data_IF_891317565468
#
_entry.id   IF_891317565468
#
_cell.length_a   1.000
_cell.length_b   1.000
_cell.length_c   1.000
_cell.angle_alpha   90.00
_cell.angle_beta   90.00
_cell.angle_gamma   90.00
#
_symmetry.space_group_name_H-M   'P 1'
#
loop_
_entity.id
_entity.type
_entity.pdbx_description
1 polymer ?
#
# COMPACT_ATOMS: atom_id res chain seq x y z
N UNK A 1 -10.49 13.37 10.22
CA UNK A 1 -9.06 12.66 9.70
C UNK A 1 -9.01 12.43 10.58
N UNK A 2 -8.47 10.59 10.48
CA UNK A 2 -7.78 10.57 11.56
C UNK A 2 -6.78 9.96 11.01
N UNK A 3 -5.28 9.68 11.73
CA UNK A 3 -3.82 9.67 11.74
C UNK A 3 -2.95 8.74 12.24
N UNK A 4 -2.71 7.23 12.03
CA UNK A 4 -2.19 6.66 12.85
C UNK A 4 -0.49 6.15 12.01
N UNK A 5 0.43 6.16 12.80
CA UNK A 5 1.99 6.04 12.91
C UNK A 5 2.22 5.02 13.44
N UNK A 6 3.05 4.06 12.51
CA UNK A 6 3.13 2.63 12.89
C UNK A 6 5.19 2.03 13.08
N UNK A 7 5.61 3.29 12.23
CA UNK A 7 7.14 3.18 12.32
C UNK A 7 8.00 2.71 13.54
N UNK A 8 7.68 3.53 14.60
CA UNK A 8 7.94 3.62 16.04
C UNK A 8 7.05 2.53 17.20
N UNK A 9 5.91 2.86 16.54
CA UNK A 9 4.76 1.90 17.42
C UNK A 9 4.51 0.39 17.16
N UNK A 10 4.74 -0.16 16.40
CA UNK A 10 4.59 -1.53 16.33
C UNK A 10 5.91 -2.48 15.65
N UNK A 11 6.06 -3.40 15.93
CA UNK A 11 6.83 -4.46 16.19
C UNK A 11 6.60 -5.35 14.53
N UNK A 12 5.60 -5.18 14.01
CA UNK A 12 5.29 -6.55 12.90
C UNK A 12 3.85 -5.81 12.53
N UNK A 13 3.90 -6.29 11.36
CA UNK A 13 2.56 -5.73 10.10
C UNK A 13 1.61 -6.07 10.66
N UNK A 14 0.48 -6.89 11.69
CA UNK A 14 -0.51 -7.89 12.26
C UNK A 14 -1.32 -6.47 12.19
N UNK A 15 -0.64 -5.12 12.65
CA UNK A 15 -2.28 -4.57 12.91
C UNK A 15 -2.84 -3.75 12.06
N UNK A 16 -1.41 -3.12 11.08
CA UNK A 16 -1.61 -3.02 9.83
C UNK A 16 -2.41 -4.06 8.88
N UNK A 17 -1.89 -5.45 8.82
CA UNK A 17 -2.97 -5.95 8.00
C UNK A 17 -4.67 -5.87 8.14
N UNK A 18 -4.87 -6.31 9.76
CA UNK A 18 -6.45 -5.83 10.40
C UNK A 18 -6.77 -4.77 9.98
N UNK A 19 -5.95 -3.40 10.10
CA UNK A 19 -6.27 -2.40 9.11
C UNK A 19 -7.35 -2.62 7.79
N UNK A 20 -5.89 -2.64 6.91
CA UNK A 20 -5.66 -2.93 5.59
C UNK A 20 -7.28 -4.19 5.18
N UNK A 21 -7.55 -4.94 5.90
CA UNK A 21 -8.58 -5.95 6.23
C UNK A 21 -10.05 -5.52 6.06
N UNK A 22 -10.09 -4.26 6.62
CA UNK A 22 -11.44 -3.74 7.03
C UNK A 22 -11.49 -3.01 5.97
N UNK A 23 -10.56 -2.28 5.28
CA UNK A 23 -10.87 -1.05 4.46
C UNK A 23 -11.22 -1.65 2.86
N UNK A 24 -10.08 -2.58 2.76
CA UNK A 24 -10.63 -3.28 1.50
C UNK A 24 -11.55 -3.90 1.13
N UNK A 25 -12.49 -4.14 2.51
CA UNK A 25 -13.78 -4.71 2.48
C UNK A 25 -14.69 -3.94 2.05
N UNK A 26 -14.35 -2.56 1.91
CA UNK A 26 -15.48 -1.27 1.57
C UNK A 26 -15.19 -0.15 0.11
N UNK A 27 -13.90 -1.01 -0.21
CA UNK A 27 -13.42 -0.28 -1.33
C UNK A 27 -13.12 -1.27 -2.64
N UNK A 28 -13.57 -0.33 -3.62
CA UNK A 28 -13.88 -0.75 -4.97
C UNK A 28 -12.57 -0.58 -5.93
N UNK A 29 -11.45 0.43 -5.65
CA UNK A 29 -10.73 0.77 -6.71
C UNK A 29 -9.38 0.97 -5.19
N UNK A 30 -8.16 0.74 -6.21
CA UNK A 30 -6.96 1.09 -5.35
C UNK A 30 -6.37 1.63 -6.49
N UNK A 31 -5.38 2.24 -5.83
CA UNK A 31 -3.79 2.93 -6.00
C UNK A 31 -2.90 2.39 -5.50
N UNK A 32 -1.78 1.93 -6.13
CA UNK A 32 -0.53 1.67 -5.74
C UNK A 32 0.29 2.68 -6.25
N UNK A 33 1.44 3.21 -5.35
CA UNK A 33 2.26 4.45 -5.64
C UNK A 33 3.37 3.57 -5.56
N UNK A 34 4.60 3.55 -6.57
CA UNK A 34 5.88 3.20 -6.19
C UNK A 34 6.64 4.10 -6.74
N UNK A 35 8.23 4.23 -6.26
CA UNK A 35 9.05 5.06 -6.89
C UNK A 35 9.61 4.00 -8.19
N UNK A 36 10.32 5.13 -8.85
CA UNK A 36 10.85 4.84 -10.35
C UNK A 36 12.15 3.80 -10.00
N UNK A 37 12.57 3.74 -9.07
CA UNK A 37 13.76 2.68 -8.98
C UNK A 37 13.40 1.03 -8.19
N UNK A 38 12.18 1.27 -7.70
CA UNK A 38 11.17 -0.02 -6.92
C UNK A 38 10.64 -1.19 -8.26
N UNK A 39 11.35 -1.48 -9.12
CA UNK A 39 11.01 -2.30 -10.40
C UNK A 39 10.49 -3.61 -9.34
N UNK A 40 10.78 -4.04 -8.54
CA UNK A 40 10.67 -5.11 -8.05
C UNK A 40 8.79 -5.34 -7.42
N UNK A 41 8.59 -3.94 -6.94
CA UNK A 41 7.01 -3.64 -6.01
C UNK A 41 6.44 -3.32 -7.49
N UNK A 42 6.65 -2.31 -8.33
CA UNK A 42 6.47 -1.73 -9.65
C UNK A 42 5.71 -3.21 -10.45
N UNK A 43 6.30 -4.09 -10.75
CA UNK A 43 5.76 -5.57 -11.44
C UNK A 43 4.66 -6.13 -10.66
N UNK A 44 5.03 -6.50 -9.24
CA UNK A 44 4.11 -6.97 -8.59
C UNK A 44 3.27 -6.07 -8.00
N UNK A 45 2.85 -4.58 -8.15
CA UNK A 45 1.12 -4.09 -8.50
C UNK A 45 0.53 -4.49 -9.86
N UNK A 46 1.51 -4.25 -11.08
CA UNK A 46 0.80 -4.31 -12.40
C UNK A 46 0.57 -6.14 -12.38
N UNK A 47 0.48 -6.97 -11.24
CA UNK A 47 0.01 -8.34 -11.68
C UNK A 47 -1.97 -7.69 -11.34
N UNK A 48 -2.01 -6.21 -10.91
CA UNK A 48 -3.26 -6.57 -10.41
C UNK A 48 -4.07 -4.90 -11.11
N UNK A 49 -3.17 -4.20 -11.45
CA UNK A 49 -3.91 -2.94 -11.91
C UNK A 49 -2.81 -2.71 -13.23
N UNK A 50 -3.06 -1.24 -13.90
CA UNK A 50 -2.32 -1.13 -14.98
C UNK A 50 -1.94 0.43 -14.56
N UNK A 51 -0.60 0.81 -15.32
CA UNK A 51 -0.25 2.18 -14.89
C UNK A 51 -1.04 3.20 -15.43
N UNK A 52 -1.81 3.74 -14.15
CA UNK A 52 -2.29 5.23 -14.67
C UNK A 52 -1.29 6.44 -15.18
N UNK A 53 -1.77 6.92 -16.21
CA UNK A 53 -1.08 8.13 -16.63
C UNK A 53 -1.04 9.53 -15.51
N UNK A 54 0.21 9.91 -15.30
CA UNK A 54 0.40 10.80 -14.41
C UNK A 54 1.45 11.95 -14.42
N UNK A 55 1.57 13.00 -14.14
CA UNK A 55 2.98 13.97 -14.06
C UNK A 55 3.30 13.80 -12.78
N UNK A 56 3.44 12.66 -12.32
CA UNK A 56 4.79 12.27 -11.37
C UNK A 56 5.50 11.86 -11.72
N UNK A 57 6.81 12.02 -11.93
CA UNK A 57 8.20 11.68 -12.12
C UNK A 57 9.23 11.05 -11.76
N UNK A 58 8.67 10.93 -10.67
CA UNK A 58 9.88 10.13 -9.99
C UNK A 58 9.04 9.00 -9.40
N UNK A 59 7.79 8.69 -9.82
CA UNK A 59 7.12 7.11 -9.49
C UNK A 59 6.17 6.90 -10.53
N UNK A 60 5.57 5.72 -10.38
CA UNK A 60 4.49 5.20 -10.96
C UNK A 60 3.02 4.99 -10.38
N UNK A 61 1.91 5.38 -10.74
CA UNK A 61 0.75 4.96 -9.98
C UNK A 61 0.34 3.65 -10.77
N UNK A 62 -0.19 3.01 -10.03
CA UNK A 62 -0.70 1.80 -10.36
C UNK A 62 -2.11 1.74 -9.79
N UNK A 63 -3.00 1.68 -11.34
CA UNK A 63 -4.45 1.43 -10.63
C UNK A 63 -4.98 0.39 -11.08
N UNK A 64 -6.16 0.09 -10.20
CA UNK A 64 -7.10 -1.63 -10.33
C UNK A 64 -8.03 -1.52 -9.48
N UNK A 65 -9.20 -2.53 -9.61
CA UNK A 65 -10.42 -2.93 -8.87
C UNK A 65 -9.58 -3.48 -7.17
N UNK A 66 -10.32 -3.70 -6.40
CA UNK A 66 -10.27 -4.22 -5.37
C UNK A 66 -10.80 -5.81 -5.50
N UNK A 67 -10.39 -6.89 -6.19
CA UNK A 67 -10.77 -8.00 -6.25
C UNK A 67 -10.27 -8.89 -5.24
N UNK A 68 -11.23 -10.10 -5.20
CA UNK A 68 -10.28 -11.16 -4.12
C UNK A 68 -9.47 -11.41 -3.83
N UNK A 69 -8.57 -11.36 -5.49
CA UNK A 69 -7.48 -12.18 -5.87
C UNK A 69 -6.42 -10.44 -4.94
N UNK A 70 -6.64 -9.55 -5.49
CA UNK A 70 -5.24 -8.47 -5.20
C UNK A 70 -5.58 -8.15 -3.09
N UNK A 71 -7.12 -8.58 -2.92
CA UNK A 71 -7.65 -8.62 -1.60
C UNK A 71 -6.39 -9.75 -0.88
N UNK A 72 -6.34 -10.81 -1.15
CA UNK A 72 -6.00 -11.69 -0.75
C UNK A 72 -4.62 -11.85 -0.63
N UNK A 73 -3.64 -11.09 -1.81
CA UNK A 73 -2.59 -10.71 -2.28
C UNK A 73 -1.73 -10.19 -1.01
N UNK A 74 -2.27 -8.53 -0.75
CA UNK A 74 -2.24 -7.24 -0.49
C UNK A 74 -2.04 -8.00 1.10
N UNK A 75 -3.18 -8.75 1.55
CA UNK A 75 -2.93 -9.29 3.23
C UNK A 75 -1.85 -10.24 3.26
N UNK A 76 -1.63 -11.22 2.40
CA UNK A 76 -0.41 -12.00 2.52
C UNK A 76 0.94 -11.45 1.82
N UNK A 77 0.97 -10.56 1.49
CA UNK A 77 2.60 -10.04 1.19
C UNK A 77 3.88 -10.09 2.97
N UNK A 78 4.57 -10.56 2.91
CA UNK A 78 5.64 -11.51 3.79
C UNK A 78 5.96 -8.99 4.20
N UNK A 79 6.44 -9.17 5.66
CA UNK A 79 6.29 -8.04 5.92
C UNK A 79 8.08 -7.56 5.57
N UNK A 80 8.10 -6.38 4.91
CA UNK A 80 10.06 -6.25 4.53
C UNK A 80 10.74 -6.40 5.24
N UNK A 81 12.01 -6.87 5.33
CA UNK A 81 12.85 -7.01 5.66
C UNK A 81 14.09 -5.69 5.47
N UNK A 82 13.53 -5.20 4.86
CA UNK A 82 14.69 -3.96 4.63
C UNK A 82 13.72 -2.58 5.56
N UNK A 83 14.22 -2.52 6.83
CA UNK A 83 13.82 -2.00 7.26
C UNK A 83 14.30 -0.82 8.39
N UNK A 84 15.73 -0.58 8.03
CA UNK A 84 16.64 0.57 8.53
C UNK A 84 16.67 1.60 8.35
N UNK A 85 15.42 2.15 7.41
CA UNK A 85 14.91 3.28 7.05
C UNK A 85 13.68 3.68 7.76
N UNK A 86 13.24 2.74 7.59
CA UNK A 86 11.57 2.63 7.66
C UNK A 86 11.16 1.55 8.33
N UNK A 87 10.55 1.22 9.04
CA UNK A 87 10.08 -0.01 9.72
C UNK A 87 8.42 -0.96 8.59
N UNK A 88 9.28 -0.60 7.14
CA UNK A 88 7.98 -1.22 6.27
C UNK A 88 7.01 -1.97 7.21
N UNK A 89 5.90 -1.68 6.71
CA UNK A 89 4.15 -2.77 6.58
C UNK A 89 4.29 -3.27 5.37
N UNK A 90 4.51 -3.12 4.46
CA UNK A 90 4.11 -3.17 2.81
C UNK A 90 5.53 -2.52 2.50
N UNK A 91 5.38 -3.35 0.54
CA UNK A 91 6.60 -3.06 0.03
C UNK A 91 6.27 -1.72 -0.78
N UNK A 92 5.29 -1.60 -0.86
CA UNK A 92 4.53 -0.16 -1.46
C UNK A 92 4.72 0.87 -0.58
N UNK A 93 5.02 2.06 -1.69
CA UNK A 93 5.32 3.39 -1.21
C UNK A 93 3.87 4.07 -0.12
N UNK A 94 2.93 4.02 -1.12
CA UNK A 94 1.39 3.93 -1.08
C UNK A 94 0.71 3.21 -1.41
N UNK A 95 -0.40 2.60 -0.62
CA UNK A 95 -1.44 2.09 -1.12
C UNK A 95 -2.64 3.09 -0.52
N UNK A 96 -3.40 3.41 -2.00
CA UNK A 96 -4.56 4.51 -1.46
C UNK A 96 -5.76 3.70 -1.87
N UNK A 97 -6.97 4.04 -1.68
CA UNK A 97 -8.42 3.21 -1.78
C UNK A 97 -9.17 4.12 -1.75
N UNK A 98 -10.19 4.14 -2.80
CA UNK A 98 -11.67 5.02 -2.95
C UNK A 98 -12.39 5.25 -1.69
N UNK A 99 -12.42 4.47 -1.03
CA UNK A 99 -13.09 4.65 0.40
C UNK A 99 -12.22 5.79 1.02
N UNK A 100 -11.06 6.28 0.62
CA UNK A 100 -10.29 7.36 1.40
C UNK A 100 -9.44 7.03 2.19
N UNK A 101 -8.79 5.92 2.69
CA UNK A 101 -8.16 5.67 3.04
C UNK A 101 -6.91 5.46 2.25
N UNK A 102 -5.63 5.78 3.53
CA UNK A 102 -4.35 5.84 2.57
C UNK A 102 -3.23 4.78 3.48
N UNK A 103 -2.64 4.23 2.89
CA UNK A 103 -1.40 3.47 3.88
C UNK A 103 -0.30 3.69 3.22
N UNK A 104 0.41 5.26 3.60
CA UNK A 104 1.59 5.74 3.25
C UNK A 104 3.05 5.42 3.93
N UNK A 105 4.18 5.77 3.07
CA UNK A 105 5.32 5.57 3.26
C UNK A 105 5.77 4.42 3.94
N UNK A 106 5.53 3.50 2.96
CA UNK A 106 5.61 1.52 3.32
C UNK A 106 4.64 1.49 3.80
N UNK A 107 3.36 1.96 4.56
CA UNK A 107 2.64 1.95 5.42
C UNK A 107 2.64 2.00 7.00
N UNK A 108 3.50 2.78 6.95
CA UNK A 108 3.64 3.41 8.36
C UNK A 108 3.19 4.37 8.31
N UNK A 109 2.42 5.01 8.31
CA UNK A 109 1.22 6.15 8.20
C UNK A 109 0.20 5.70 7.64
N UNK A 110 -0.80 5.77 8.11
CA UNK A 110 -2.03 5.51 7.92
C UNK A 110 -3.35 6.45 7.95
N UNK A 111 -4.02 7.07 7.00
CA UNK A 111 -4.79 8.17 6.99
C UNK A 111 -6.23 7.90 6.50
N UNK A 112 -7.30 8.48 6.88
CA UNK A 112 -8.27 8.41 6.41
C UNK A 112 -9.56 10.19 6.49
N UNK A 113 -9.80 10.18 4.88
CA UNK A 113 -10.60 11.38 4.52
C UNK A 113 -11.71 10.90 5.66
#
# INVERSE_FOLDING_TARGET
MEYIEFDVTERNNLRWKEMMYKKLKTAKTFEIHCWNMEQEEINMALLFGEVKETCWKYGKIIQGNVTPEFTNYVLNIPKPADTEIYNKMTPFFTIALDNGFWSEHYGTELTQA
#
